data_IF_876887516177
#
_entry.id   IF_876887516177
#
_cell.length_a   1.000
_cell.length_b   1.000
_cell.length_c   1.000
_cell.angle_alpha   90.00
_cell.angle_beta   90.00
_cell.angle_gamma   90.00
#
_symmetry.space_group_name_H-M   'P 1'
#
loop_
_entity.id
_entity.type
_entity.pdbx_description
1 polymer ?
#
# COMPACT_ATOMS: atom_id res chain seq x y z
N UNK A 1 -12.88 -10.13 -7.49
CA UNK A 1 -12.83 -8.75 -7.26
C UNK A 1 -11.29 -8.41 -6.55
N UNK A 2 -10.68 -7.35 -7.27
CA UNK A 2 -9.31 -6.71 -6.81
C UNK A 2 -10.26 -5.79 -5.72
N UNK A 3 -8.99 -5.09 -4.25
CA UNK A 3 -9.23 -5.24 -3.33
C UNK A 3 -8.81 -3.44 -3.25
N UNK A 4 -7.64 -3.33 -4.08
CA UNK A 4 -7.44 -2.19 -4.77
C UNK A 4 -6.43 -1.92 -5.73
N UNK A 5 -6.08 -1.09 -6.56
CA UNK A 5 -5.35 -0.50 -7.71
C UNK A 5 -4.17 0.01 -7.25
N UNK A 6 -2.88 -0.06 -7.97
CA UNK A 6 -1.75 0.80 -7.79
C UNK A 6 -1.83 2.05 -8.86
N UNK A 7 -1.66 3.08 -8.46
CA UNK A 7 -1.60 4.17 -9.12
C UNK A 7 -0.43 4.12 -10.17
N UNK A 8 -0.92 4.34 -11.36
CA UNK A 8 0.20 4.92 -12.47
C UNK A 8 1.43 5.51 -12.39
N UNK A 9 0.69 6.65 -11.62
CA UNK A 9 1.82 7.68 -11.20
C UNK A 9 3.02 7.53 -10.26
N UNK A 10 4.61 7.09 -10.54
CA UNK A 10 5.38 7.01 -9.53
C UNK A 10 6.08 8.20 -8.88
N UNK A 11 6.19 8.21 -7.12
CA UNK A 11 7.18 9.21 -6.85
C UNK A 11 8.26 8.52 -6.75
N UNK A 12 9.54 9.19 -6.78
CA UNK A 12 11.10 8.82 -6.44
C UNK A 12 11.29 9.25 -5.24
N UNK A 13 12.00 8.32 -4.41
CA UNK A 13 12.52 8.10 -3.20
C UNK A 13 13.68 9.16 -3.47
N UNK A 14 14.55 9.62 -2.09
CA UNK A 14 15.69 10.25 -1.83
C UNK A 14 16.81 8.90 -2.48
N UNK A 15 17.02 7.93 -2.20
CA UNK A 15 17.43 6.41 -2.41
C UNK A 15 17.55 6.10 -3.84
N UNK A 16 16.16 6.50 -4.67
CA UNK A 16 16.40 6.18 -6.10
C UNK A 16 15.40 5.07 -6.37
N UNK A 17 14.75 4.69 -5.44
CA UNK A 17 13.49 3.71 -5.85
C UNK A 17 12.13 4.28 -5.98
N UNK A 18 11.31 3.81 -6.93
CA UNK A 18 9.88 4.38 -7.46
C UNK A 18 8.93 3.91 -6.51
N UNK A 19 8.20 4.44 -6.02
CA UNK A 19 6.75 3.88 -5.24
C UNK A 19 5.48 4.05 -5.65
N UNK A 20 4.42 3.76 -6.09
CA UNK A 20 2.99 3.79 -6.08
C UNK A 20 2.20 4.23 -4.85
N UNK A 21 1.27 4.61 -5.43
CA UNK A 21 0.39 5.50 -4.43
C UNK A 21 -0.88 4.41 -4.48
N UNK A 22 -1.18 3.80 -3.55
CA UNK A 22 -2.72 2.60 -3.58
C UNK A 22 -4.11 3.47 -2.99
N UNK A 23 -4.95 2.70 -4.03
CA UNK A 23 -6.42 3.03 -4.26
C UNK A 23 -7.54 2.08 -3.61
N UNK A 24 -8.11 2.17 -2.76
CA UNK A 24 -9.24 1.13 -2.72
C UNK A 24 -10.08 0.79 -4.15
N UNK A 25 -10.30 -0.17 -4.44
CA UNK A 25 -11.52 -0.43 -5.18
C UNK A 25 -12.74 -1.41 -4.84
N UNK A 26 -12.74 -1.84 -3.46
CA UNK A 26 -14.23 -1.56 -2.63
C UNK A 26 -13.94 -1.48 -0.81
N UNK A 27 -15.41 -2.03 -1.06
CA UNK A 27 -14.91 -1.84 1.30
C UNK A 27 -14.02 -2.75 1.80
N UNK A 28 -13.60 -2.66 2.52
CA UNK A 28 -12.74 -4.11 3.28
C UNK A 28 -12.61 -3.47 4.30
N UNK A 29 -12.75 -4.24 5.88
CA UNK A 29 -12.52 -3.46 6.90
C UNK A 29 -12.63 -2.26 7.16
N UNK A 30 -11.78 -1.01 7.48
CA UNK A 30 -12.13 0.14 7.95
C UNK A 30 -12.16 0.97 6.69
N UNK A 31 -11.66 0.42 5.46
CA UNK A 31 -11.42 1.06 4.40
C UNK A 31 -12.74 1.47 2.96
N UNK A 32 -13.01 2.56 2.61
CA UNK A 32 -13.53 2.48 1.78
C UNK A 32 -13.17 2.58 0.26
N UNK A 33 -14.06 2.31 -0.36
CA UNK A 33 -14.14 2.26 -1.84
C UNK A 33 -13.88 3.91 -2.50
N UNK A 34 -12.37 3.53 -3.05
CA UNK A 34 -12.14 5.07 -3.43
C UNK A 34 -11.18 5.60 -2.83
N UNK A 35 -11.00 5.36 -1.26
CA UNK A 35 -9.76 5.77 -0.43
C UNK A 35 -8.38 5.60 -1.27
N UNK A 36 -7.51 6.80 -0.70
CA UNK A 36 -6.22 7.03 -1.43
C UNK A 36 -5.21 6.39 0.08
N UNK A 37 -4.81 5.16 -0.07
CA UNK A 37 -3.74 5.00 0.64
C UNK A 37 -2.10 4.99 0.28
N UNK A 38 -1.28 4.97 1.63
CA UNK A 38 -0.11 4.85 1.45
C UNK A 38 0.99 4.34 -0.03
N UNK A 39 2.33 3.98 0.17
CA UNK A 39 2.68 3.76 -1.17
C UNK A 39 3.44 2.13 -1.06
N UNK A 40 3.63 1.46 -2.08
CA UNK A 40 4.07 -0.16 -2.29
C UNK A 40 5.44 0.64 -3.33
N UNK A 41 6.51 -0.41 -3.27
CA UNK A 41 7.31 -0.67 -4.26
C UNK A 41 7.25 -1.25 -5.45
N UNK A 42 6.38 -2.57 -4.92
CA UNK A 42 6.28 -3.88 -6.06
C UNK A 42 4.40 -3.99 -5.21
N UNK A 43 3.75 -5.04 -6.46
CA UNK A 43 2.23 -5.45 -6.18
C UNK A 43 1.78 -6.47 -5.05
N UNK A 44 3.29 -6.88 -5.07
CA UNK A 44 3.35 -8.14 -4.18
C UNK A 44 3.70 -7.57 -2.26
N UNK A 45 3.64 -5.96 -1.92
CA UNK A 45 4.25 -5.82 -1.19
C UNK A 45 2.89 -5.63 -0.17
N UNK A 46 2.10 -5.49 -0.73
CA UNK A 46 0.78 -5.56 -0.07
C UNK A 46 -0.33 -6.87 -0.70
N UNK A 47 -0.94 -7.24 0.11
CA UNK A 47 -1.96 -8.63 0.01
C UNK A 47 -3.29 -8.08 -0.66
N UNK A 48 -4.22 -8.73 -1.70
CA UNK A 48 -5.53 -8.36 -2.38
C UNK A 48 -6.08 -8.99 -1.33
N UNK A 49 -5.53 -10.07 -0.43
CA UNK A 49 -6.63 -10.61 0.31
C UNK A 49 -6.33 -9.97 2.18
N UNK A 50 -7.56 -10.51 2.23
CA UNK A 50 -7.76 -10.15 4.11
C UNK A 50 -8.02 -8.38 4.32
N UNK A 51 -7.67 -7.55 5.20
CA UNK A 51 -7.94 -6.33 5.13
C UNK A 51 -6.87 -6.06 5.58
N UNK A 52 -5.74 -6.04 5.29
CA UNK A 52 -4.69 -5.62 5.23
C UNK A 52 -4.02 -4.33 4.51
N UNK A 53 -3.80 -3.29 5.16
CA UNK A 53 -3.79 -1.64 4.73
C UNK A 53 -2.48 -0.96 4.50
N UNK A 54 -2.23 0.37 3.89
CA UNK A 54 -1.32 0.94 4.34
C UNK A 54 -2.15 2.21 3.96
N UNK A 55 -1.86 3.31 5.06
CA UNK A 55 -2.85 4.12 5.30
C UNK A 55 -1.58 5.47 5.09
N UNK A 56 -2.11 6.97 4.93
CA UNK A 56 -1.18 7.82 5.14
C UNK A 56 -0.40 8.00 3.90
N UNK A 57 0.92 8.35 4.32
CA UNK A 57 1.64 8.35 3.52
C UNK A 57 2.99 7.19 4.32
N UNK A 58 2.33 6.25 4.66
CA UNK A 58 3.25 4.91 5.02
C UNK A 58 3.64 4.00 3.76
N UNK A 59 4.56 3.05 3.70
CA UNK A 59 5.57 2.93 2.63
C UNK A 59 6.00 1.41 3.28
N UNK A 60 5.55 0.01 2.32
CA UNK A 60 6.18 -0.92 2.22
C UNK A 60 7.15 -1.01 0.60
N UNK A 61 8.43 -1.61 1.12
CA UNK A 61 9.26 -1.55 0.05
C UNK A 61 10.04 -3.02 -0.09
N UNK A 62 10.74 -3.18 -0.69
CA UNK A 62 11.65 -4.77 -0.69
C UNK A 62 11.26 -5.71 -1.05
N UNK A 63 11.94 -6.43 -0.60
CA UNK A 63 10.88 -7.63 0.49
C UNK A 63 9.72 -7.56 1.12
N UNK A 64 9.39 -6.58 1.92
CA UNK A 64 8.35 -6.43 2.41
C UNK A 64 7.41 -7.16 2.42
N UNK A 65 6.22 -7.70 2.95
CA UNK A 65 4.74 -8.08 2.85
C UNK A 65 4.06 -7.74 3.86
N UNK A 66 2.74 -6.74 3.78
CA UNK A 66 1.82 -6.41 4.60
C UNK A 66 0.55 -7.61 3.84
N UNK A 67 0.04 -8.37 5.12
CA UNK A 67 -0.86 -9.31 4.89
C UNK A 67 -1.39 -9.54 5.78
N UNK A 68 -2.71 -10.27 5.88
CA UNK A 68 -3.89 -10.63 7.12
C UNK A 68 -4.38 -9.40 7.19
N UNK A 69 -4.75 -8.69 8.65
CA UNK A 69 -5.63 -7.64 9.14
C UNK A 69 -4.06 -6.85 9.36
N UNK A 70 -3.08 -7.10 9.10
CA UNK A 70 -2.20 -5.52 8.94
C UNK A 70 -1.98 -4.53 9.01
N UNK A 71 -1.93 -3.30 9.58
CA UNK A 71 -2.25 -1.94 9.37
C UNK A 71 -0.88 -0.93 9.32
N UNK A 72 -0.54 -0.24 8.24
CA UNK A 72 0.64 0.66 8.18
C UNK A 72 -0.22 1.57 8.09
N UNK A 73 0.75 2.74 8.79
CA UNK A 73 -0.31 4.35 8.76
C UNK A 73 0.84 5.20 9.20
N UNK A 74 0.30 6.62 9.28
CA UNK A 74 1.12 7.85 9.10
C UNK A 74 2.18 7.94 8.26
N UNK A 75 3.64 8.09 8.88
CA UNK A 75 4.59 7.75 8.26
C UNK A 75 5.58 6.68 8.46
N UNK A 76 5.16 5.23 8.95
CA UNK A 76 5.83 4.06 8.87
C UNK A 76 6.64 3.59 8.03
N UNK A 77 7.83 3.14 7.59
CA UNK A 77 8.58 2.58 6.86
C UNK A 77 8.94 1.19 6.93
N UNK A 78 8.03 0.10 6.18
CA UNK A 78 8.94 -1.32 6.16
C UNK A 78 9.66 -1.72 4.59
N UNK A 79 10.89 -1.85 5.52
CA UNK A 79 12.16 -1.92 4.15
C UNK A 79 12.99 -3.23 4.67
N UNK A 80 12.81 -4.04 3.49
CA UNK A 80 13.50 -5.35 3.77
C UNK A 80 13.90 -6.39 2.58
#
# INVERSE_FOLDING_TARGET
>A
MLKYEIQKQSHQLPDGRKVHRIKALCDFGNVKTGEIGGFVEADDNLSQAGTCWIADDAMALGRSRITGDALLRDRARLDG
#
